data_IF_870363056647
#
_entry.id   IF_870363056647
#
_cell.length_a   1.000
_cell.length_b   1.000
_cell.length_c   1.000
_cell.angle_alpha   90.00
_cell.angle_beta   90.00
_cell.angle_gamma   90.00
#
_symmetry.space_group_name_H-M   'P 1'
#
loop_
_entity.id
_entity.type
_entity.pdbx_description
1 polymer ?
#
# COMPACT_ATOMS: atom_id res chain seq x y z
N UNK A 1 9.16 -4.44 -8.14
CA UNK A 1 9.40 -4.05 -9.71
C UNK A 1 8.20 -3.74 -10.33
N UNK A 2 7.03 -3.80 -9.99
CA UNK A 2 5.87 -3.25 -10.52
C UNK A 2 4.89 -1.83 -10.03
N UNK A 3 5.43 -2.35 -8.46
CA UNK A 3 4.72 -0.93 -7.50
C UNK A 3 5.72 -0.54 -7.00
N UNK A 4 7.13 -0.01 -7.36
CA UNK A 4 8.33 0.24 -6.81
C UNK A 4 8.27 0.12 -4.95
N UNK A 5 7.50 -0.92 -4.49
CA UNK A 5 7.68 -1.27 -3.29
C UNK A 5 9.05 -1.77 -3.03
N UNK A 6 9.51 -0.57 -1.76
CA UNK A 6 10.71 -0.79 -1.49
C UNK A 6 10.99 -0.95 0.21
N UNK A 7 9.56 -0.70 0.86
CA UNK A 7 9.47 -1.06 2.54
C UNK A 7 8.17 -1.56 2.70
N UNK A 8 8.45 -3.02 3.29
CA UNK A 8 7.20 -4.11 3.89
C UNK A 8 6.88 -3.82 5.10
N UNK A 9 7.51 -2.84 5.65
CA UNK A 9 7.66 -2.64 7.34
C UNK A 9 7.78 -1.30 7.73
N UNK A 10 7.21 -1.05 8.56
CA UNK A 10 6.85 0.62 9.24
C UNK A 10 6.88 0.70 11.24
N UNK A 11 7.77 1.78 11.63
CA UNK A 11 7.45 1.53 12.95
C UNK A 11 6.47 2.50 13.18
N UNK A 12 5.85 2.40 14.33
CA UNK A 12 5.31 3.36 15.26
C UNK A 12 5.40 4.90 15.07
N UNK A 13 4.88 5.50 15.40
CA UNK A 13 5.96 7.15 15.69
C UNK A 13 5.99 6.89 16.79
N UNK A 14 5.32 5.75 17.78
CA UNK A 14 6.09 6.14 19.52
C UNK A 14 6.93 4.93 19.88
N UNK A 15 7.26 3.87 18.31
CA UNK A 15 8.72 2.83 18.31
C UNK A 15 8.05 1.83 18.82
N UNK A 16 6.40 1.77 19.43
CA UNK A 16 5.79 0.53 20.23
C UNK A 16 5.48 -0.47 19.67
N UNK A 17 5.42 -0.08 18.37
CA UNK A 17 4.87 -1.28 17.48
C UNK A 17 5.43 -1.81 15.96
N UNK A 18 5.32 -3.01 14.98
CA UNK A 18 6.37 -2.45 13.98
C UNK A 18 5.01 -3.40 12.84
N UNK A 19 4.16 -2.54 12.10
CA UNK A 19 3.50 -3.03 11.44
C UNK A 19 4.07 -3.64 9.82
N UNK A 20 4.10 -4.93 9.91
CA UNK A 20 4.95 -5.46 7.98
C UNK A 20 4.45 -6.37 7.34
N UNK A 21 4.49 -6.36 6.11
CA UNK A 21 3.74 -7.35 5.47
C UNK A 21 4.07 -9.27 5.41
N UNK A 22 3.56 -9.78 5.44
CA UNK A 22 4.02 -11.10 5.39
C UNK A 22 3.26 -12.06 3.83
N UNK A 23 4.57 -12.24 3.66
CA UNK A 23 3.98 -12.77 2.04
C UNK A 23 4.49 -14.23 2.21
N UNK A 24 3.28 -15.35 1.58
CA UNK A 24 3.09 -16.52 1.35
C UNK A 24 3.06 -16.59 -0.05
N UNK A 25 4.61 -17.69 -0.50
CA UNK A 25 5.11 -17.70 -2.26
C UNK A 25 4.73 -19.01 -2.13
N UNK A 26 3.95 -20.13 -1.08
CA UNK A 26 4.16 -21.44 -1.02
C UNK A 26 3.60 -21.98 -2.64
N UNK A 27 2.27 -21.12 -3.33
CA UNK A 27 1.62 -21.46 -4.05
C UNK A 27 1.67 -20.21 -5.57
N UNK A 28 2.98 -20.16 -5.57
CA UNK A 28 3.53 -19.11 -6.39
C UNK A 28 4.55 -19.84 -7.60
N UNK A 29 4.19 -19.79 -9.13
CA UNK A 29 5.35 -20.91 -9.77
C UNK A 29 6.48 -20.19 -9.76
N UNK A 30 7.39 -21.66 -9.74
CA UNK A 30 8.77 -20.72 -9.71
C UNK A 30 9.40 -20.61 -11.47
N UNK A 31 10.14 -19.59 -11.98
CA UNK A 31 10.58 -20.07 -13.27
C UNK A 31 12.49 -20.06 -13.14
N UNK A 32 13.31 -20.93 -13.59
CA UNK A 32 14.25 -21.10 -13.40
C UNK A 32 14.91 -20.52 -14.70
N UNK A 33 16.24 -19.94 -14.91
CA UNK A 33 17.33 -19.50 -15.58
C UNK A 33 18.43 -20.28 -15.53
N UNK A 34 19.27 -20.58 -16.68
CA UNK A 34 21.00 -20.65 -15.95
C UNK A 34 21.33 -18.98 -15.96
N UNK A 35 22.20 -19.24 -14.89
CA UNK A 35 22.86 -18.30 -14.92
C UNK A 35 24.67 -18.29 -15.23
N UNK A 36 24.75 -17.53 -15.50
CA UNK A 36 26.18 -17.74 -16.10
C UNK A 36 27.82 -16.87 -15.39
N UNK A 37 28.32 -17.84 -14.90
CA UNK A 37 29.31 -17.21 -13.84
C UNK A 37 30.50 -17.13 -14.62
N UNK A 38 31.89 -16.84 -13.52
CA UNK A 38 33.26 -17.09 -14.13
C UNK A 38 33.32 -18.78 -13.68
N UNK A 39 32.48 -19.60 -13.11
CA UNK A 39 33.09 -20.91 -13.56
C UNK A 39 32.98 -21.42 -14.47
N UNK A 40 33.20 -23.05 -15.12
CA UNK A 40 33.05 -23.97 -15.97
C UNK A 40 32.04 -24.43 -16.55
N UNK A 41 30.85 -24.30 -15.52
CA UNK A 41 29.29 -24.46 -16.16
C UNK A 41 28.66 -23.75 -15.53
N UNK A 42 27.35 -23.39 -16.39
CA UNK A 42 26.70 -22.32 -15.70
C UNK A 42 25.62 -23.08 -14.29
N UNK A 43 25.08 -22.54 -13.72
CA UNK A 43 24.54 -22.86 -12.21
C UNK A 43 23.21 -22.68 -12.81
N UNK A 44 21.60 -23.34 -12.56
CA UNK A 44 20.03 -23.37 -12.56
C UNK A 44 19.89 -22.34 -11.29
N UNK A 45 19.19 -21.20 -11.71
CA UNK A 45 18.61 -19.75 -10.85
C UNK A 45 17.91 -19.70 -10.87
N UNK A 46 16.97 -20.77 -9.85
CA UNK A 46 15.17 -20.53 -9.34
C UNK A 46 14.59 -19.16 -8.82
N UNK A 47 13.77 -18.81 -9.31
CA UNK A 47 12.81 -17.46 -8.19
C UNK A 47 11.55 -17.76 -9.10
N UNK A 48 10.52 -16.72 -8.21
CA UNK A 48 9.66 -16.97 -8.00
C UNK A 48 9.11 -15.27 -9.08
N UNK A 49 7.93 -16.58 -9.51
CA UNK A 49 7.56 -15.51 -11.13
C UNK A 49 6.13 -15.59 -11.38
N UNK A 50 5.18 -15.35 -10.99
CA UNK A 50 4.06 -15.52 -11.70
C UNK A 50 3.66 -14.68 -12.56
N UNK A 51 3.23 -15.53 -13.67
CA UNK A 51 3.03 -15.08 -15.11
C UNK A 51 1.89 -14.73 -14.81
N UNK A 52 1.18 -13.39 -15.91
CA UNK A 52 -0.29 -13.44 -15.89
C UNK A 52 -1.15 -14.80 -16.25
N UNK A 53 -2.49 -14.15 -15.31
CA UNK A 53 -3.05 -15.58 -15.10
C UNK A 53 -3.02 -16.69 -13.65
N UNK A 54 -1.68 -16.60 -13.47
CA UNK A 54 -1.41 -17.27 -12.52
C UNK A 54 -1.44 -16.95 -10.88
N UNK A 55 -1.19 -17.63 -9.66
CA UNK A 55 -1.37 -17.13 -8.24
C UNK A 55 -0.12 -16.61 -7.94
N UNK A 56 -0.59 -15.59 -7.33
CA UNK A 56 0.29 -14.41 -6.82
C UNK A 56 0.29 -14.91 -5.21
N UNK A 57 1.52 -13.94 -4.69
CA UNK A 57 1.98 -14.12 -3.32
C UNK A 57 0.50 -13.52 -2.65
N UNK A 58 -0.10 -14.30 -1.55
CA UNK A 58 -0.75 -14.18 -0.36
C UNK A 58 0.03 -13.23 0.35
N UNK A 59 -0.16 -12.12 0.53
CA UNK A 59 0.16 -11.43 1.20
C UNK A 59 -0.94 -10.60 2.61
N UNK A 60 -0.57 -10.69 3.75
CA UNK A 60 -1.29 -10.10 4.92
C UNK A 60 -0.48 -9.10 5.63
N UNK A 61 -1.06 -8.34 5.99
CA UNK A 61 -0.59 -7.42 7.27
C UNK A 61 -0.10 -7.55 8.52
N UNK A 62 0.35 -7.73 9.35
CA UNK A 62 0.63 -8.35 11.21
C UNK A 62 1.47 -6.87 11.28
N UNK A 63 0.80 -6.70 12.95
CA UNK A 63 1.64 -6.04 13.96
C UNK A 63 2.06 -6.60 15.16
N UNK A 64 3.26 -6.13 15.26
CA UNK A 64 4.12 -6.81 16.55
C UNK A 64 4.26 -5.94 17.27
N UNK A 65 3.86 -6.09 18.74
CA UNK A 65 3.76 -5.42 19.84
C UNK A 65 5.08 -5.24 20.84
N UNK A 66 6.14 -4.19 21.11
CA UNK A 66 6.89 -4.58 21.86
C UNK A 66 6.57 -4.84 23.20
N UNK A 67 5.67 -4.67 23.93
CA UNK A 67 5.97 -4.51 25.34
C UNK A 67 5.42 -5.58 25.39
N UNK A 68 4.06 -6.24 24.84
CA UNK A 68 3.43 -7.88 25.10
C UNK A 68 4.31 -8.78 24.58
N UNK A 69 5.31 -8.56 23.61
CA UNK A 69 5.74 -9.41 22.69
C UNK A 69 4.93 -10.11 21.81
N UNK A 70 3.63 -9.52 21.61
CA UNK A 70 2.39 -10.04 20.54
C UNK A 70 2.69 -10.14 19.51
N UNK A 71 2.03 -10.84 18.71
CA UNK A 71 2.14 -10.88 16.82
C UNK A 71 0.40 -10.85 16.74
N UNK A 72 -0.07 -9.81 16.37
CA UNK A 72 -1.55 -9.35 16.20
C UNK A 72 -1.40 -9.80 14.15
N UNK A 73 -2.45 -10.84 14.17
CA UNK A 73 -3.10 -10.73 12.44
C UNK A 73 -4.32 -9.87 12.08
N UNK A 74 -3.75 -9.22 11.42
CA UNK A 74 -4.98 -7.82 11.11
C UNK A 74 -5.93 -8.43 10.04
N UNK A 75 -7.34 -7.64 9.77
CA UNK A 75 -7.91 -8.09 8.53
C UNK A 75 -7.51 -8.05 7.26
N UNK A 76 -6.73 -7.29 7.29
CA UNK A 76 -6.04 -6.87 5.86
C UNK A 76 -5.52 -8.49 5.38
N UNK A 77 -5.97 -8.46 3.72
CA UNK A 77 -5.37 -9.50 3.21
C UNK A 77 -5.85 -9.52 1.71
N UNK A 78 -4.43 -10.36 1.01
CA UNK A 78 -4.77 -10.03 -0.63
C UNK A 78 -5.76 -11.11 -1.10
N UNK A 79 -5.78 -12.37 -0.08
CA UNK A 79 -6.70 -13.60 -0.68
C UNK A 79 -7.92 -13.01 -1.37
N UNK A 80 -8.44 -12.01 -1.40
CA UNK A 80 -9.33 -11.68 -2.45
C UNK A 80 -9.06 -11.02 -3.42
N UNK A 81 -7.88 -11.41 -3.95
CA UNK A 81 -7.59 -10.77 -5.51
C UNK A 81 -7.30 -9.24 -5.39
N UNK A 82 -6.41 -8.76 -4.43
CA UNK A 82 -5.78 -7.05 -4.29
C UNK A 82 -4.74 -7.09 -3.97
N UNK A 83 -3.71 -5.92 -4.33
CA UNK A 83 -2.54 -5.97 -3.74
C UNK A 83 -2.46 -4.62 -2.68
N UNK A 84 -1.57 -4.99 -1.77
CA UNK A 84 -1.04 -4.02 -0.85
C UNK A 84 0.22 -2.90 -1.96
N UNK A 85 -0.22 -1.73 -1.84
CA UNK A 85 0.53 -1.02 -2.27
C UNK A 85 1.69 -0.28 -1.81
N UNK A 86 1.17 0.27 -0.40
CA UNK A 86 1.61 1.07 0.22
C UNK A 86 1.43 0.70 1.68
N UNK A 87 2.07 0.55 3.32
CA UNK A 87 2.20 0.77 4.24
C UNK A 87 2.53 2.44 4.72
N UNK A 88 1.70 3.16 5.63
CA UNK A 88 2.71 3.82 6.14
C UNK A 88 1.84 4.09 8.06
N UNK A 89 2.73 4.88 8.74
CA UNK A 89 1.84 5.02 10.25
C UNK A 89 1.42 6.57 10.16
N UNK A 90 0.01 6.56 10.67
CA UNK A 90 -0.01 8.13 10.86
C UNK A 90 0.84 8.78 11.82
N UNK A 91 0.21 9.64 11.98
CA UNK A 91 0.90 10.86 13.50
C UNK A 91 -0.05 9.87 14.45
N UNK A 92 -1.18 9.57 14.14
CA UNK A 92 -1.19 8.69 15.43
C UNK A 92 -0.81 7.28 15.58
N UNK A 93 -0.30 7.25 16.57
CA UNK A 93 0.39 5.61 16.89
C UNK A 93 -0.56 3.94 16.79
N UNK A 94 -1.53 4.30 16.73
CA UNK A 94 -3.02 3.24 16.71
C UNK A 94 -3.55 3.09 15.68
N UNK A 95 -2.93 4.06 14.53
CA UNK A 95 -3.84 4.28 12.93
C UNK A 95 -2.32 3.97 12.62
N UNK A 96 -2.97 2.96 11.24
CA UNK A 96 -2.16 2.65 9.83
C UNK A 96 -2.93 2.90 9.06
N UNK A 97 -2.20 3.42 8.00
CA UNK A 97 -3.14 3.65 6.56
C UNK A 97 -2.10 2.63 5.54
N UNK A 98 -3.20 2.00 5.00
CA UNK A 98 -2.66 1.21 3.79
C UNK A 98 -3.00 1.01 2.57
N UNK A 99 -2.75 1.45 1.41
CA UNK A 99 -3.24 1.37 0.48
C UNK A 99 -3.23 0.11 -0.36
N UNK A 100 -4.47 -0.38 -0.61
CA UNK A 100 -4.51 -1.15 -1.55
C UNK A 100 -5.21 -0.87 -2.93
N UNK A 101 -5.04 -1.83 -3.63
CA UNK A 101 -5.44 -1.88 -5.29
C UNK A 101 -6.58 -3.50 -5.42
N UNK A 102 -7.53 -2.93 -6.10
CA UNK A 102 -8.07 -4.03 -6.75
C UNK A 102 -6.84 -4.88 -7.91
N UNK A 103 -7.66 -6.08 -8.33
CA UNK A 103 -6.85 -6.74 -9.09
C UNK A 103 -6.93 -6.10 -10.86
N UNK A 104 -8.16 -5.59 -11.29
CA UNK A 104 -8.47 -4.86 -12.23
C UNK A 104 -7.72 -3.54 -12.20
N UNK A 105 -7.02 -3.20 -11.10
CA UNK A 105 -6.42 -1.70 -11.02
C UNK A 105 -7.48 -0.30 -11.40
N UNK A 106 -8.67 -0.70 -10.86
CA UNK A 106 -9.61 0.15 -11.30
C UNK A 106 -9.92 1.20 -10.14
N UNK A 107 -9.50 0.48 -8.48
CA UNK A 107 -10.28 1.42 -7.62
C UNK A 107 -8.21 1.26 -7.12
N UNK A 108 -8.24 2.19 -6.55
CA UNK A 108 -6.93 2.74 -5.62
C UNK A 108 -8.13 3.25 -4.18
N UNK A 109 -7.79 1.85 -3.15
CA UNK A 109 -8.45 2.50 -1.78
C UNK A 109 -7.28 3.05 -0.31
N UNK A 110 -7.91 3.75 -0.20
CA UNK A 110 -6.71 4.16 1.27
C UNK A 110 -7.76 3.58 2.18
N UNK A 111 -7.39 2.60 3.18
CA UNK A 111 -7.74 1.56 4.36
C UNK A 111 -7.15 2.33 5.53
N UNK A 112 -7.60 2.60 6.81
CA UNK A 112 -7.14 3.11 7.95
C UNK A 112 -7.39 2.02 8.98
N UNK A 113 -6.46 1.46 9.42
CA UNK A 113 -6.78 0.01 10.73
C UNK A 113 -6.08 0.54 11.83
N UNK A 114 -7.56 0.90 12.77
CA UNK A 114 -7.44 0.88 13.69
C UNK A 114 -6.45 -0.50 14.80
N UNK A 115 -5.68 -0.12 15.31
CA UNK A 115 -4.60 -1.73 16.02
C UNK A 115 -4.99 -1.65 17.46
N UNK A 116 -5.22 -0.81 18.24
CA UNK A 116 -5.74 -1.36 19.10
C UNK A 116 -7.61 -2.40 19.15
N UNK A 117 -8.22 -2.01 18.08
CA UNK A 117 -9.95 -2.29 18.09
C UNK A 117 -9.66 -3.63 16.87
N UNK A 118 -8.65 -3.49 16.38
CA UNK A 118 -8.53 -4.45 14.69
C UNK A 118 -9.52 -3.97 14.02
N UNK A 119 -9.96 -2.47 14.00
CA UNK A 119 -10.97 -2.19 12.96
C UNK A 119 -9.95 -1.68 11.75
N UNK A 120 -10.56 -2.25 10.73
CA UNK A 120 -10.38 -1.91 9.12
C UNK A 120 -11.57 -0.89 8.54
N UNK A 121 -11.01 0.22 8.23
CA UNK A 121 -12.38 1.24 7.67
C UNK A 121 -11.47 1.59 6.11
N UNK A 122 -12.55 1.68 5.19
CA UNK A 122 -11.93 2.20 3.99
C UNK A 122 -12.10 3.55 3.87
N UNK A 123 -11.52 4.49 3.80
CA UNK A 123 -11.51 5.99 4.14
C UNK A 123 -11.55 6.64 2.84
N UNK A 124 -10.90 6.28 1.90
CA UNK A 124 -10.83 6.84 0.36
C UNK A 124 -11.04 5.27 -0.67
N UNK A 125 -11.75 5.91 -2.36
CA UNK A 125 -11.03 5.33 -3.15
C UNK A 125 -10.92 6.52 -4.38
N UNK A 126 -10.12 6.18 -4.83
CA UNK A 126 -10.38 6.59 -6.52
C UNK A 126 -10.76 5.76 -7.28
N UNK A 127 -11.70 5.51 -8.50
CA UNK A 127 -12.07 5.21 -9.49
C UNK A 127 -11.80 5.92 -11.01
N UNK A 128 -10.98 5.07 -11.48
CA UNK A 128 -10.78 5.71 -13.06
C UNK A 128 -11.49 4.12 -14.24
N UNK A 129 -11.86 5.06 -15.16
CA UNK A 129 -12.71 4.15 -16.04
C UNK A 129 -11.85 3.46 -16.65
N UNK A 130 -10.31 3.85 -16.58
CA UNK A 130 -9.83 3.02 -17.69
C UNK A 130 -8.61 2.21 -16.34
N UNK A 131 -7.53 3.37 -16.14
CA UNK A 131 -6.78 2.57 -15.09
C UNK A 131 -6.46 3.82 -14.04
N UNK A 132 -6.41 3.35 -12.31
CA UNK A 132 -5.35 4.20 -12.04
C UNK A 132 -4.22 4.09 -12.02
N UNK A 133 -3.31 5.39 -12.44
CA UNK A 133 -2.21 5.25 -12.48
C UNK A 133 -1.20 5.36 -10.79
N UNK A 134 -0.89 4.20 -10.09
CA UNK A 134 -0.54 4.11 -8.94
C UNK A 134 1.44 5.27 -9.02
N UNK A 135 1.84 5.37 -10.32
CA UNK A 135 2.99 6.26 -9.99
C UNK A 135 2.94 7.41 -9.87
N UNK A 136 1.45 7.87 -10.24
CA UNK A 136 1.13 9.68 -9.59
C UNK A 136 0.42 9.65 -8.39
N UNK A 137 0.40 8.89 -7.65
CA UNK A 137 -0.31 8.48 -6.29
C UNK A 137 0.92 8.39 -4.97
N UNK A 138 1.19 9.96 -4.71
CA UNK A 138 1.61 10.13 -3.44
C UNK A 138 1.25 9.81 -2.63
N UNK A 139 1.78 9.31 -1.62
CA UNK A 139 1.33 8.61 -0.41
C UNK A 139 0.60 9.96 0.41
N UNK A 140 -0.50 9.37 1.08
CA UNK A 140 -1.12 10.70 1.71
C UNK A 140 -0.69 10.82 2.63
N UNK A 141 -0.87 12.63 3.32
CA UNK A 141 0.10 13.37 4.40
C UNK A 141 -0.85 13.60 5.51
N UNK A 142 -0.39 13.08 6.53
CA UNK A 142 -1.14 13.33 7.44
C UNK A 142 -1.23 13.88 8.61
N UNK A 143 -2.16 14.92 9.07
CA UNK A 143 -2.18 15.71 10.01
C UNK A 143 -2.66 14.56 11.33
N UNK A 144 -2.91 15.90 12.57
CA UNK A 144 -3.65 15.14 13.95
C UNK A 144 -5.06 14.49 13.29
N UNK A 145 -5.40 15.65 12.69
CA UNK A 145 -7.01 15.36 12.22
C UNK A 145 -7.60 15.25 10.92
N UNK A 146 -6.66 15.30 10.03
CA UNK A 146 -7.17 15.22 8.21
C UNK A 146 -6.04 14.69 7.64
N UNK A 147 -6.23 14.25 6.65
CA UNK A 147 -5.11 13.73 5.30
C UNK A 147 -5.35 14.48 3.92
N UNK A 148 -4.21 15.00 3.65
CA UNK A 148 -4.10 15.03 2.14
C UNK A 148 -3.75 13.92 1.04
N UNK A 149 -4.64 14.15 -0.12
CA UNK A 149 -4.46 13.19 -1.16
C UNK A 149 -4.49 14.05 -2.07
N UNK A 150 -4.02 13.53 -3.46
CA UNK A 150 -4.20 13.83 -4.93
C UNK A 150 -4.89 12.78 -5.46
N UNK A 151 -5.67 13.73 -6.56
CA UNK A 151 -6.97 12.94 -7.22
C UNK A 151 -6.88 13.42 -8.51
N UNK A 152 -7.03 13.17 -9.49
CA UNK A 152 -7.47 13.70 -11.31
C UNK A 152 -9.27 13.60 -11.06
N UNK A 153 -10.32 13.10 -10.45
CA UNK A 153 -11.19 13.47 -10.57
C UNK A 153 -11.78 14.40 -11.17
N UNK A 154 -11.50 15.46 -10.95
CA UNK A 154 -11.73 16.42 -11.94
C UNK A 154 -11.12 17.13 -13.35
N UNK A 155 -10.85 16.26 -13.81
CA UNK A 155 -9.70 16.29 -15.19
C UNK A 155 -8.26 16.21 -15.00
N UNK A 156 -8.07 16.96 -13.96
CA UNK A 156 -6.46 17.38 -13.34
C UNK A 156 -6.41 17.25 -12.37
N UNK A 157 -5.17 16.39 -11.90
CA UNK A 157 -4.89 16.02 -10.57
C UNK A 157 -4.89 17.58 -9.74
N UNK A 158 -5.00 17.13 -8.78
CA UNK A 158 -5.34 18.13 -7.63
C UNK A 158 -5.18 17.60 -6.10
N UNK A 159 -5.34 18.39 -5.14
CA UNK A 159 -5.04 18.16 -3.79
C UNK A 159 -6.29 18.41 -3.16
N UNK A 160 -6.86 17.22 -2.23
CA UNK A 160 -7.94 17.27 -1.36
C UNK A 160 -7.54 16.82 -0.04
N UNK A 161 -8.62 17.72 0.93
CA UNK A 161 -7.95 16.98 2.48
C UNK A 161 -9.64 16.54 2.74
N UNK A 162 -9.22 15.69 3.65
CA UNK A 162 -10.26 14.79 4.27
C UNK A 162 -10.41 14.05 5.72
N UNK A 163 -10.89 14.36 6.78
CA UNK A 163 -10.56 14.23 7.65
C UNK A 163 -10.10 12.92 7.93
N UNK A 164 -10.00 12.04 9.38
CA UNK A 164 -9.43 11.07 9.21
C UNK A 164 -10.54 9.31 8.97
N UNK A 165 -11.95 9.87 9.20
CA UNK A 165 -12.84 8.88 8.92
C UNK A 165 -13.26 8.50 7.22
N UNK A 166 -12.81 9.76 6.23
CA UNK A 166 -12.84 9.54 5.16
C UNK A 166 -13.77 10.87 4.63
N UNK A 167 -14.55 11.63 5.10
CA UNK A 167 -15.12 12.49 4.34
C UNK A 167 -14.17 13.82 3.91
N UNK A 168 -14.75 14.33 2.77
CA UNK A 168 -13.95 15.15 2.01
C UNK A 168 -13.94 16.53 3.11
N UNK A 169 -13.45 17.26 3.67
CA UNK A 169 -13.53 18.39 3.86
C UNK A 169 -13.40 19.23 2.75
N UNK A 170 -12.57 19.81 1.81
CA UNK A 170 -12.50 20.48 1.07
C UNK A 170 -11.54 20.51 -0.32
N UNK A 171 -11.71 20.60 -1.40
CA UNK A 171 -10.82 21.11 -2.41
C UNK A 171 -9.51 21.62 -2.24
N UNK A 172 -8.38 21.70 -2.31
CA UNK A 172 -7.32 22.82 -1.85
C UNK A 172 -6.96 23.12 -3.16
N UNK A 173 -6.65 22.94 -4.15
CA UNK A 173 -6.27 23.25 -5.66
C UNK A 173 -7.40 22.82 -6.60
N UNK A 174 -7.35 24.04 -7.52
CA UNK A 174 -8.62 24.11 -8.21
C UNK A 174 -7.90 24.75 -10.35
N UNK A 175 -8.27 24.13 -11.11
CA UNK A 175 -8.36 24.84 -12.20
C UNK A 175 -7.99 23.70 -13.81
N UNK A 176 -7.84 24.21 -14.47
CA UNK A 176 -7.38 24.03 -15.45
C UNK A 176 -5.95 23.31 -15.71
N UNK A 177 -5.49 22.84 -14.94
CA UNK A 177 -4.08 22.54 -14.57
C UNK A 177 -4.24 21.50 -13.28
N UNK A 178 -2.49 20.86 -13.40
CA UNK A 178 -2.57 19.39 -12.56
C UNK A 178 -1.36 19.73 -11.74
N UNK A 179 -1.37 19.69 -10.20
CA UNK A 179 -0.52 19.89 -9.29
C UNK A 179 0.06 18.98 -9.57
N UNK A 180 1.46 19.20 -9.53
CA UNK A 180 2.70 18.36 -9.50
C UNK A 180 3.00 17.57 -8.85
N UNK A 181 3.06 17.67 -7.80
CA UNK A 181 3.42 16.90 -6.31
C UNK A 181 2.94 17.18 -5.05
N UNK A 182 2.65 16.89 -4.16
CA UNK A 182 1.99 16.59 -2.59
C UNK A 182 3.33 16.87 -1.27
N UNK A 183 3.94 17.52 -1.15
CA UNK A 183 4.93 17.29 -0.17
C UNK A 183 4.96 17.59 1.24
N UNK A 184 5.31 17.37 2.25
CA UNK A 184 5.53 17.87 3.67
C UNK A 184 6.89 18.64 3.67
N UNK A 185 6.52 19.79 3.74
CA UNK A 185 8.25 20.62 4.46
C UNK A 185 8.87 20.43 5.62
#
# INVERSE_FOLDING_TARGET
EELEYTRAMEWSPDGKRLAYLKFDESKVPQYAMQVWGQENYPETHSFKYPKAGEANSLVSLWIYELETKKTLKTPISTANDSYVASLQWTAYPQLVAVRGLDRAQQCLSLLHLQTDLMRLDTVYCDTDPAYVDVNFLEKPIYTDYSFFITSERSGFKHIYEYDLSGSLLRQITQGPWGARALVWL
#
